data_IF_504756136976
#
_entry.id   IF_504756136976
#
_cell.length_a   1.000
_cell.length_b   1.000
_cell.length_c   1.000
_cell.angle_alpha   90.00
_cell.angle_beta   90.00
_cell.angle_gamma   90.00
#
_symmetry.space_group_name_H-M   'P 1'
#
loop_
_entity.id
_entity.type
_entity.pdbx_description
1 polymer ?
#
# COMPACT_ATOMS: atom_id res chain seq x y z
N UNK A 1 -19.23 29.72 -17.86
CA UNK A 1 -18.08 30.23 -16.97
C UNK A 1 -19.30 29.97 -15.35
N UNK A 2 -19.25 29.21 -14.82
CA UNK A 2 -19.30 28.95 -13.24
C UNK A 2 -18.16 28.83 -12.42
N UNK A 3 -17.24 29.37 -12.26
CA UNK A 3 -16.17 29.56 -11.10
C UNK A 3 -16.54 29.61 -9.84
N UNK A 4 -16.14 28.90 -8.59
CA UNK A 4 -16.14 28.62 -7.18
C UNK A 4 -16.89 28.01 -6.50
N UNK A 5 -16.63 26.91 -5.91
CA UNK A 5 -16.25 27.07 -4.58
C UNK A 5 -16.07 25.36 -3.96
N UNK A 6 -14.99 24.95 -3.88
CA UNK A 6 -14.68 23.92 -3.05
C UNK A 6 -15.59 23.68 -2.00
N UNK A 7 -16.62 22.28 -2.05
CA UNK A 7 -17.40 21.81 -1.34
C UNK A 7 -16.74 20.80 -0.78
N UNK A 8 -15.65 20.58 -0.38
CA UNK A 8 -15.43 19.58 0.42
C UNK A 8 -13.88 19.08 0.49
N UNK A 9 -13.15 20.37 1.38
CA UNK A 9 -12.05 20.62 2.15
C UNK A 9 -12.38 19.44 3.46
N UNK A 10 -11.32 18.00 3.05
CA UNK A 10 -11.44 17.26 4.22
C UNK A 10 -11.20 17.17 5.35
N UNK A 11 -12.06 17.80 6.35
CA UNK A 11 -12.26 18.38 7.86
C UNK A 11 -11.97 17.13 8.74
N UNK A 12 -12.17 16.06 7.98
CA UNK A 12 -12.27 15.06 9.48
C UNK A 12 -11.35 13.72 8.81
N UNK A 13 -10.40 13.74 7.85
CA UNK A 13 -9.86 12.57 7.35
C UNK A 13 -8.77 12.31 8.54
N UNK A 14 -7.98 11.10 8.28
CA UNK A 14 -6.72 10.79 8.95
C UNK A 14 -5.90 11.76 8.71
N UNK A 15 -5.24 12.00 7.80
CA UNK A 15 -4.25 13.16 6.89
C UNK A 15 -5.14 14.41 7.01
N UNK A 16 -5.00 15.62 7.56
CA UNK A 16 -5.49 16.85 6.62
C UNK A 16 -5.04 16.93 5.09
N UNK A 17 -5.88 17.93 4.93
CA UNK A 17 -5.01 18.89 3.91
C UNK A 17 -3.37 19.35 3.70
N UNK A 18 -3.33 19.98 5.34
CA UNK A 18 -1.89 20.64 5.38
C UNK A 18 -0.97 19.00 5.81
N UNK A 19 -1.64 18.19 6.55
CA UNK A 19 -0.51 17.22 6.84
C UNK A 19 -0.19 15.95 5.54
N UNK A 20 -0.55 16.29 4.20
CA UNK A 20 -0.63 15.80 3.05
C UNK A 20 0.31 16.44 2.27
N UNK A 21 -0.18 18.12 1.92
CA UNK A 21 0.93 18.84 1.79
C UNK A 21 2.27 18.99 2.14
N UNK A 22 2.53 18.80 3.84
CA UNK A 22 3.81 18.83 4.10
C UNK A 22 4.43 17.55 4.14
N UNK A 23 3.52 16.38 3.72
CA UNK A 23 4.22 15.20 3.68
C UNK A 23 4.73 14.66 2.14
N UNK A 24 3.90 15.14 1.64
CA UNK A 24 4.60 15.12 -0.39
C UNK A 24 5.37 16.55 -0.32
N UNK A 25 5.69 17.24 0.69
CA UNK A 25 6.92 18.55 -0.06
C UNK A 25 6.23 19.58 -0.55
N UNK A 26 4.94 19.56 -0.85
CA UNK A 26 4.25 21.08 -1.01
C UNK A 26 4.36 22.14 -0.48
N UNK A 27 4.23 21.75 0.80
CA UNK A 27 4.48 22.96 1.93
C UNK A 27 5.85 22.52 2.68
N UNK A 28 6.38 23.96 2.70
CA UNK A 28 8.07 23.62 3.28
C UNK A 28 7.23 24.77 5.10
N UNK A 29 7.80 24.29 6.39
CA UNK A 29 7.88 25.14 7.27
C UNK A 29 9.33 26.24 7.12
N UNK A 30 9.38 27.65 7.04
CA UNK A 30 10.72 28.53 7.17
C UNK A 30 10.46 29.64 8.26
N UNK A 31 11.42 30.06 8.29
CA UNK A 31 11.63 31.05 9.94
C UNK A 31 12.00 30.72 11.27
N UNK A 32 12.02 31.19 12.19
CA UNK A 32 12.39 31.59 13.39
C UNK A 32 11.78 30.11 14.74
N UNK A 33 10.31 29.79 13.87
CA UNK A 33 9.62 28.97 14.34
C UNK A 33 9.53 27.74 13.65
N UNK A 34 10.01 27.22 12.84
CA UNK A 34 9.86 26.04 11.51
C UNK A 34 10.39 24.57 12.19
N UNK A 35 11.44 25.19 13.72
CA UNK A 35 11.67 23.75 14.06
C UNK A 35 10.24 23.05 15.16
N UNK A 36 9.58 24.44 15.50
CA UNK A 36 8.75 23.61 16.27
C UNK A 36 7.72 23.49 15.63
N UNK A 37 6.94 24.47 14.71
CA UNK A 37 6.15 24.06 13.92
C UNK A 37 6.67 22.18 12.94
N UNK A 38 7.56 22.16 12.53
CA UNK A 38 7.78 20.96 12.14
C UNK A 38 7.14 19.83 13.61
N UNK A 39 7.98 19.76 14.48
CA UNK A 39 7.59 19.15 15.79
C UNK A 39 6.50 18.99 16.05
N UNK A 40 5.51 19.59 15.79
CA UNK A 40 4.18 19.75 16.28
C UNK A 40 3.66 19.28 15.20
N UNK A 41 3.33 19.27 14.02
CA UNK A 41 3.32 18.88 12.63
C UNK A 41 3.20 17.02 12.67
N UNK A 42 4.04 16.75 13.16
CA UNK A 42 4.43 15.18 13.15
C UNK A 42 3.56 14.89 14.42
N UNK A 43 3.72 15.45 15.67
CA UNK A 43 3.42 14.72 16.85
C UNK A 43 1.56 14.60 16.84
N UNK A 44 0.82 15.72 15.85
CA UNK A 44 -0.33 14.97 15.39
C UNK A 44 -0.90 14.72 14.13
N UNK A 45 -0.42 13.94 13.62
CA UNK A 45 0.27 12.96 12.73
C UNK A 45 0.12 11.96 13.14
N UNK A 46 0.83 11.72 13.95
CA UNK A 46 1.14 10.36 15.04
C UNK A 46 0.04 10.15 15.51
N UNK A 47 -0.55 11.13 16.44
CA UNK A 47 -1.66 11.12 16.76
C UNK A 47 -3.04 11.06 16.31
N UNK A 48 -3.60 11.54 14.93
CA UNK A 48 -4.25 11.40 14.30
C UNK A 48 -4.27 9.50 13.61
N UNK A 49 -3.21 9.07 13.44
CA UNK A 49 -2.62 7.83 12.96
C UNK A 49 -3.24 6.98 13.82
N UNK A 50 -2.60 7.00 14.98
CA UNK A 50 -2.85 6.42 16.21
C UNK A 50 -4.52 6.22 16.27
N UNK A 51 -5.16 7.11 16.65
CA UNK A 51 -6.80 7.15 16.58
C UNK A 51 -7.45 6.64 15.24
N UNK A 52 -7.08 6.71 14.35
CA UNK A 52 -7.73 5.81 13.12
C UNK A 52 -7.78 4.69 13.30
N UNK A 53 -6.51 4.14 13.93
CA UNK A 53 -6.16 2.68 13.61
C UNK A 53 -7.23 2.13 15.03
N UNK A 54 -7.38 2.73 15.98
CA UNK A 54 -7.95 2.91 17.01
C UNK A 54 -9.94 2.14 17.11
N UNK A 55 -9.68 3.52 15.62
CA UNK A 55 -11.47 3.79 14.94
C UNK A 55 -12.01 2.60 14.13
N UNK A 56 -10.82 1.55 13.44
CA UNK A 56 -11.11 0.56 12.95
C UNK A 56 -11.99 -0.50 13.84
N UNK A 57 -11.45 -0.54 14.99
CA UNK A 57 -12.29 -1.62 15.86
C UNK A 57 -13.70 -1.08 16.00
N UNK A 58 -13.86 0.10 16.03
CA UNK A 58 -15.40 0.97 16.07
C UNK A 58 -16.05 0.39 15.16
N UNK A 59 -15.34 0.81 13.66
CA UNK A 59 -16.03 0.82 12.15
C UNK A 59 -16.07 -1.21 12.17
N UNK A 60 -15.53 -2.09 12.57
CA UNK A 60 -15.36 -3.35 12.54
C UNK A 60 -16.98 -3.67 13.35
N UNK A 61 -16.74 -3.44 14.40
CA UNK A 61 -17.90 -3.74 15.56
C UNK A 61 -18.93 -3.49 14.97
N UNK A 62 -19.42 -1.98 14.67
CA UNK A 62 -20.45 -1.22 14.26
C UNK A 62 -21.12 -0.84 13.80
N UNK A 63 -20.15 -0.55 12.65
CA UNK A 63 -20.75 0.23 11.15
C UNK A 63 -21.88 -1.05 10.68
N UNK A 64 -22.54 -0.99 10.25
CA UNK A 64 -23.95 -0.94 9.45
C UNK A 64 -23.33 -2.29 8.22
N UNK A 65 -23.63 -4.00 8.30
CA UNK A 65 -23.50 -4.59 6.92
C UNK A 65 -23.53 -3.95 5.71
N UNK A 66 -24.80 -3.03 4.99
CA UNK A 66 -24.90 -2.73 3.71
C UNK A 66 -23.39 -1.33 3.56
N UNK A 67 -23.78 -0.28 4.90
CA UNK A 67 -22.65 0.54 4.75
C UNK A 67 -21.54 -0.34 4.28
N UNK A 68 -20.98 -0.96 5.37
CA UNK A 68 -19.53 -1.69 4.65
C UNK A 68 -19.20 -2.22 3.51
N UNK A 69 -20.68 -3.04 2.78
CA UNK A 69 -20.48 -3.73 1.50
C UNK A 69 -20.57 -3.00 0.94
N UNK A 70 -21.37 -1.19 0.76
CA UNK A 70 -20.63 0.15 -0.06
C UNK A 70 -19.66 0.29 0.02
N UNK A 71 -19.10 0.44 0.91
CA UNK A 71 -17.31 0.71 0.85
C UNK A 71 -16.56 -0.52 0.03
N UNK A 72 -17.10 -1.60 0.17
CA UNK A 72 -15.70 -2.44 -0.73
C UNK A 72 -16.85 -2.56 -2.00
N UNK A 73 -17.61 -2.61 -2.48
CA UNK A 73 -18.72 -2.20 -3.94
C UNK A 73 -17.73 -2.74 -4.93
N UNK A 74 -16.95 -1.68 -4.82
CA UNK A 74 -15.97 -1.53 -6.33
C UNK A 74 -15.07 -2.49 -6.25
N UNK A 75 -14.68 -3.31 -5.42
CA UNK A 75 -13.34 -3.96 -5.38
C UNK A 75 -14.35 -5.37 -5.78
N UNK A 76 -15.55 -5.56 -6.00
CA UNK A 76 -16.38 -6.70 -6.24
C UNK A 76 -16.09 -6.84 -7.63
N UNK A 77 -16.32 -5.87 -8.66
CA UNK A 77 -16.46 -5.81 -9.93
C UNK A 77 -15.55 -7.14 -10.88
N UNK A 78 -14.59 -8.03 -10.17
CA UNK A 78 -13.57 -8.24 -10.66
C UNK A 78 -13.59 -9.64 -11.78
N UNK A 79 -15.15 -10.21 -11.69
CA UNK A 79 -15.16 -11.47 -12.06
C UNK A 79 -16.21 -10.95 -13.82
N UNK A 80 -15.81 -10.70 -15.06
CA UNK A 80 -15.77 -10.81 -16.11
C UNK A 80 -16.60 -10.16 -17.06
N UNK A 81 -16.64 -8.95 -16.92
CA UNK A 81 -17.38 -8.12 -17.95
C UNK A 81 -15.80 -7.02 -17.82
N UNK A 82 -15.60 -7.17 -19.42
CA UNK A 82 -14.12 -6.64 -19.86
C UNK A 82 -14.15 -5.14 -20.63
N UNK A 83 -16.00 -4.47 -20.24
CA UNK A 83 -16.63 -3.68 -20.98
C UNK A 83 -16.46 -2.12 -19.91
N UNK A 84 -16.38 -2.25 -18.75
CA UNK A 84 -16.21 -1.33 -17.85
C UNK A 84 -14.92 -0.97 -16.81
N UNK A 85 -14.16 -0.72 -17.99
CA UNK A 85 -12.23 -0.30 -17.33
C UNK A 85 -12.34 1.34 -16.31
N UNK A 86 -13.66 1.74 -16.92
CA UNK A 86 -13.72 3.23 -16.45
C UNK A 86 -14.14 3.20 -14.59
N UNK A 87 -14.34 1.95 -14.31
CA UNK A 87 -14.27 2.12 -12.37
C UNK A 87 -13.73 1.41 -11.80
N UNK A 88 -12.93 0.77 -12.16
CA UNK A 88 -11.91 0.23 -11.11
C UNK A 88 -11.22 1.84 -10.30
N UNK A 89 -11.76 1.67 -9.04
CA UNK A 89 -10.79 2.45 -8.03
C UNK A 89 -9.89 2.00 -7.90
N UNK A 90 -8.96 1.95 -9.34
CA UNK A 90 -7.37 1.78 -8.51
C UNK A 90 -6.79 2.74 -7.74
N UNK A 91 -7.36 4.21 -7.73
CA UNK A 91 -6.86 4.94 -5.79
C UNK A 91 -7.14 4.26 -4.73
N UNK A 92 -8.59 3.67 -4.59
CA UNK A 92 -8.55 2.79 -3.72
C UNK A 92 -8.03 1.58 -3.24
N UNK A 93 -8.07 1.09 -4.32
CA UNK A 93 -7.25 -0.68 -3.98
C UNK A 93 -5.63 0.23 -3.51
N UNK A 94 -4.92 1.03 -4.72
CA UNK A 94 -3.46 1.11 -3.96
C UNK A 94 -3.66 1.88 -2.54
N UNK A 95 -4.67 2.50 -1.89
CA UNK A 95 -4.63 3.29 -1.19
C UNK A 95 -4.89 1.94 0.01
N UNK A 96 -5.66 1.01 -0.01
CA UNK A 96 -5.88 -0.06 0.48
C UNK A 96 -4.51 -1.35 0.54
N UNK A 97 -3.79 -1.44 -0.60
CA UNK A 97 -2.42 -2.11 -0.69
C UNK A 97 -1.63 -1.32 0.35
N UNK A 98 -1.41 -0.24 0.43
CA UNK A 98 -0.40 0.92 0.78
C UNK A 98 -0.61 0.93 2.73
N UNK A 99 -1.70 1.23 2.72
CA UNK A 99 -2.39 1.10 4.22
C UNK A 99 -2.09 -0.33 4.51
N UNK A 100 -1.88 -1.46 4.03
CA UNK A 100 -1.37 -2.62 5.05
C UNK A 100 -0.43 -2.76 4.80
N UNK A 101 0.67 -2.36 3.67
CA UNK A 101 2.14 -2.65 3.47
C UNK A 101 2.94 -1.64 4.73
N UNK A 102 2.19 -0.82 5.06
CA UNK A 102 3.06 0.26 6.09
C UNK A 102 2.73 -0.56 7.01
N UNK A 103 1.67 -0.90 7.43
CA UNK A 103 1.43 -1.75 8.71
C UNK A 103 1.85 -3.14 8.96
N UNK A 104 2.49 -3.63 8.00
CA UNK A 104 3.25 -4.83 7.79
C UNK A 104 5.00 -4.48 7.53
N UNK A 105 4.89 -3.27 7.33
CA UNK A 105 6.46 -3.21 7.26
C UNK A 105 7.06 -2.53 8.58
N UNK A 106 5.66 -1.71 9.18
CA UNK A 106 6.00 -1.55 10.56
C UNK A 106 5.90 -2.24 11.82
N UNK A 107 5.56 -3.41 11.53
CA UNK A 107 5.20 -5.01 12.24
C UNK A 107 6.14 -5.61 12.39
N UNK A 108 7.25 -5.93 11.39
CA UNK A 108 8.91 -6.54 11.55
C UNK A 108 8.43 -7.29 10.31
N UNK A 109 7.51 -7.51 9.38
CA UNK A 109 7.62 -8.65 8.11
C UNK A 109 8.40 -8.88 7.43
N UNK A 110 9.48 -7.39 7.16
CA UNK A 110 10.51 -7.03 6.10
C UNK A 110 11.21 -7.89 6.83
N UNK A 111 11.64 -7.74 8.36
CA UNK A 111 13.11 -8.87 8.95
C UNK A 111 12.21 -9.98 8.89
N UNK A 112 11.30 -9.98 8.83
CA UNK A 112 10.85 -12.11 9.49
C UNK A 112 11.13 -12.43 7.69
N UNK A 113 10.70 -11.88 6.59
CA UNK A 113 11.13 -12.40 5.06
C UNK A 113 12.84 -12.73 4.87
N UNK A 114 14.16 -11.61 5.95
CA UNK A 114 15.10 -11.33 5.50
C UNK A 114 15.90 -12.46 6.53
N UNK A 115 15.73 -12.94 7.45
CA UNK A 115 16.10 -13.69 8.49
C UNK A 115 15.75 -15.14 8.40
N UNK A 116 17.23 -15.76 7.16
CA UNK A 116 17.40 -17.25 6.79
C UNK A 116 17.75 -18.27 7.96
N UNK A 117 17.89 -17.62 9.46
CA UNK A 117 17.99 -19.21 10.17
C UNK A 117 17.10 -18.45 11.63
N UNK A 118 16.10 -17.53 11.16
CA UNK A 118 15.10 -17.36 12.68
C UNK A 118 14.36 -18.76 13.54
N UNK A 119 15.18 -19.16 14.12
CA UNK A 119 14.00 -20.70 14.75
C UNK A 119 12.32 -20.14 15.20
N UNK A 120 11.65 -20.10 14.17
CA UNK A 120 10.31 -20.16 14.53
C UNK A 120 9.62 -19.35 15.55
N UNK A 121 9.92 -17.85 15.30
CA UNK A 121 9.37 -16.72 15.96
C UNK A 121 8.40 -15.97 15.53
N UNK A 122 7.17 -16.32 15.53
CA UNK A 122 6.39 -15.53 14.51
C UNK A 122 6.36 -14.21 14.65
N UNK A 123 6.40 -13.10 13.99
CA UNK A 123 6.09 -12.01 13.64
C UNK A 123 5.33 -11.15 14.50
N UNK A 124 5.87 -9.81 14.85
CA UNK A 124 4.38 -9.42 15.09
C UNK A 124 3.04 -9.12 14.15
N UNK A 125 3.44 -8.96 12.62
CA UNK A 125 3.19 -8.78 11.46
C UNK A 125 2.08 -9.85 11.39
N UNK A 126 2.87 -11.30 11.54
CA UNK A 126 2.11 -12.71 11.06
C UNK A 126 1.23 -13.21 12.14
N UNK A 127 1.24 -12.64 13.27
CA UNK A 127 0.25 -13.07 14.60
C UNK A 127 -1.15 -11.74 14.29
N UNK A 128 -0.64 -10.30 14.24
CA UNK A 128 -1.89 -9.59 13.67
C UNK A 128 -2.51 -10.24 12.62
N UNK A 129 -1.97 -10.95 10.98
CA UNK A 129 -2.40 -11.52 10.43
C UNK A 129 -3.50 -12.49 10.93
N UNK A 130 -2.80 -13.17 11.80
CA UNK A 130 -3.58 -14.90 12.12
C UNK A 130 -4.57 -14.07 12.56
N UNK A 131 -4.71 -13.44 13.83
CA UNK A 131 -5.76 -12.59 14.93
C UNK A 131 -6.99 -12.15 14.17
N UNK A 132 -6.75 -11.05 12.95
CA UNK A 132 -7.35 -10.64 12.10
C UNK A 132 -8.48 -11.50 11.17
N UNK A 133 -7.62 -12.76 10.29
CA UNK A 133 -8.11 -13.57 10.08
C UNK A 133 -9.68 -14.50 11.08
N UNK A 134 -8.95 -15.19 12.30
CA UNK A 134 -9.86 -15.12 13.03
C UNK A 134 -10.98 -14.34 13.85
N UNK A 135 -10.98 -13.31 14.15
CA UNK A 135 -11.87 -12.00 14.69
C UNK A 135 -13.04 -11.81 13.17
N UNK A 136 -12.35 -12.05 11.75
CA UNK A 136 -13.10 -12.08 10.84
C UNK A 136 -14.88 -13.48 10.73
N UNK A 137 -13.61 -14.38 11.67
CA UNK A 137 -14.69 -15.71 10.90
C UNK A 137 -15.48 -15.85 12.19
N UNK A 138 -15.10 -15.30 13.17
CA UNK A 138 -15.87 -15.31 14.43
C UNK A 138 -17.19 -14.41 14.41
N UNK A 139 -17.00 -13.04 13.71
CA UNK A 139 -18.23 -12.35 13.27
C UNK A 139 -19.12 -12.61 13.20
N UNK A 140 -18.77 -14.08 11.44
CA UNK A 140 -19.98 -14.46 10.19
C UNK A 140 -19.84 -15.80 11.28
N UNK A 141 -19.63 -15.92 12.38
CA UNK A 141 -19.65 -17.62 12.75
C UNK A 141 -19.40 -18.35 12.55
N UNK A 142 -18.10 -18.33 11.64
CA UNK A 142 -17.13 -19.49 10.98
C UNK A 142 -15.79 -19.92 11.91
N UNK A 143 -16.36 -20.95 11.98
CA UNK A 143 -15.09 -22.02 12.20
C UNK A 143 -13.40 -21.56 11.73
N UNK A 144 -12.97 -21.08 11.88
CA UNK A 144 -11.51 -21.11 11.46
C UNK A 144 -10.35 -22.21 12.14
N UNK A 145 -9.96 -22.84 11.21
CA UNK A 145 -9.31 -24.19 12.09
C UNK A 145 -7.81 -23.77 12.17
N UNK A 146 -7.33 -22.84 11.46
CA UNK A 146 -5.62 -22.70 10.82
C UNK A 146 -5.74 -21.16 10.05
N UNK A 147 -4.50 -20.98 10.51
CA UNK A 147 -4.27 -19.78 9.36
C UNK A 147 -2.76 -19.74 8.99
N UNK A 148 -2.33 -20.19 7.82
CA UNK A 148 -0.63 -20.49 7.76
C UNK A 148 -0.62 -19.16 7.02
N UNK A 149 1.10 -18.36 7.03
CA UNK A 149 0.93 -17.48 6.32
C UNK A 149 2.63 -17.78 5.49
N UNK A 150 2.53 -18.00 4.50
CA UNK A 150 3.88 -18.73 3.98
C UNK A 150 4.35 -17.89 2.95
N UNK A 151 5.96 -17.44 3.41
CA UNK A 151 6.40 -16.05 2.44
C UNK A 151 7.86 -16.51 2.15
N UNK A 152 8.02 -16.89 0.58
CA UNK A 152 9.39 -17.24 0.35
C UNK A 152 9.96 -15.64 -0.20
N UNK A 153 10.85 -15.41 -0.15
CA UNK A 153 11.23 -14.08 0.00
C UNK A 153 13.33 -14.01 -0.13
N UNK A 154 13.25 -13.51 -1.15
CA UNK A 154 15.20 -13.58 -1.10
C UNK A 154 15.55 -12.31 -1.12
N UNK A 155 16.57 -11.32 -0.78
CA UNK A 155 17.02 -9.90 -0.60
C UNK A 155 16.99 -9.29 -2.20
N UNK A 156 16.06 -8.73 -3.12
CA UNK A 156 16.04 -8.01 -4.40
C UNK A 156 17.02 -7.73 -4.31
N UNK A 157 18.15 -8.62 -5.41
CA UNK A 157 19.37 -7.80 -5.56
C UNK A 157 19.16 -6.83 -6.87
N UNK A 158 18.33 -5.57 -6.63
CA UNK A 158 18.57 -4.38 -7.64
C UNK A 158 19.32 -4.39 -8.47
N UNK A 159 20.37 -4.02 -7.70
CA UNK A 159 22.13 -3.71 -7.96
C UNK A 159 22.65 -5.00 -9.30
N UNK A 160 21.97 -5.88 -8.80
CA UNK A 160 22.87 -7.50 -9.66
C UNK A 160 21.48 -7.24 -10.51
N UNK A 161 20.68 -7.13 -10.46
CA UNK A 161 19.94 -7.65 -11.64
C UNK A 161 19.77 -6.72 -12.52
N UNK A 162 19.82 -5.36 -12.33
CA UNK A 162 20.62 -4.29 -13.19
C UNK A 162 22.52 -4.99 -13.88
N UNK A 163 22.60 -5.18 -13.33
CA UNK A 163 23.75 -5.65 -14.00
C UNK A 163 23.64 -7.10 -14.98
N UNK A 164 22.77 -7.53 -14.65
CA UNK A 164 22.77 -9.01 -15.19
C UNK A 164 21.75 -8.68 -16.95
N UNK A 165 21.00 -7.88 -16.48
CA UNK A 165 20.47 -6.94 -17.42
C UNK A 165 21.62 -5.88 -18.52
N UNK A 166 22.00 -5.84 -17.78
CA UNK A 166 23.69 -4.80 -18.65
C UNK A 166 24.22 -5.71 -19.12
N UNK A 167 24.61 -6.85 -18.82
CA UNK A 167 25.29 -7.81 -18.98
C UNK A 167 25.02 -8.43 -20.73
N UNK A 168 23.51 -8.52 -20.91
CA UNK A 168 22.61 -9.06 -21.37
C UNK A 168 22.67 -10.64 -20.73
N UNK A 169 22.54 -10.57 -19.91
CA UNK A 169 22.23 -11.75 -19.16
C UNK A 169 20.25 -12.05 -18.98
N UNK A 170 20.57 -13.26 -18.46
CA UNK A 170 18.73 -13.51 -18.54
C UNK A 170 18.55 -13.19 -17.29
N UNK A 171 17.13 -12.81 -17.09
CA UNK A 171 16.63 -11.83 -15.65
C UNK A 171 15.63 -12.48 -15.99
N UNK A 172 14.98 -12.97 -14.09
CA UNK A 172 13.88 -13.33 -13.82
C UNK A 172 12.62 -12.25 -14.10
N UNK A 173 11.32 -13.20 -14.36
CA UNK A 173 9.75 -12.09 -14.67
C UNK A 173 10.11 -11.12 -12.73
N UNK A 174 10.19 -11.99 -11.73
CA UNK A 174 10.35 -11.20 -10.71
C UNK A 174 11.50 -10.49 -10.16
N UNK A 175 12.13 -10.59 -11.14
CA UNK A 175 13.38 -9.73 -11.03
C UNK A 175 13.23 -8.38 -12.05
N UNK A 176 12.47 -8.63 -12.81
CA UNK A 176 12.59 -7.41 -14.33
C UNK A 176 11.12 -6.35 -13.54
N UNK A 177 10.25 -7.32 -12.76
CA UNK A 177 9.12 -6.56 -12.07
C UNK A 177 10.04 -5.70 -10.98
N UNK A 178 10.69 -6.39 -9.89
CA UNK A 178 11.43 -5.29 -8.94
C UNK A 178 12.16 -4.17 -9.66
N UNK A 179 12.95 -4.48 -11.18
CA UNK A 179 13.05 -3.52 -11.41
C UNK A 179 12.17 -2.31 -11.99
N UNK A 180 11.32 -2.49 -12.28
CA UNK A 180 9.99 -1.93 -13.15
C UNK A 180 9.68 -0.85 -11.97
N UNK A 181 8.90 -1.87 -11.05
CA UNK A 181 8.59 -1.21 -9.45
C UNK A 181 9.52 -0.20 -8.47
N UNK A 182 10.67 -0.46 -9.50
CA UNK A 182 12.17 0.79 -8.45
C UNK A 182 12.16 1.71 -9.76
N UNK A 183 12.46 3.24 -8.95
CA UNK A 183 12.80 4.22 -9.43
C UNK A 183 14.23 4.06 -10.24
N UNK A 184 14.64 3.20 -10.96
CA UNK A 184 16.11 2.67 -11.23
C UNK A 184 15.78 2.44 -12.38
N UNK A 185 14.84 2.61 -13.39
CA UNK A 185 14.65 2.24 -14.39
C UNK A 185 13.63 3.18 -14.95
N UNK A 186 13.82 4.02 -16.21
CA UNK A 186 12.58 4.55 -16.46
C UNK A 186 11.87 3.34 -17.54
N UNK A 187 10.58 3.49 -16.60
CA UNK A 187 9.75 2.34 -17.25
C UNK A 187 9.24 3.38 -18.89
N UNK A 188 9.20 4.30 -19.34
CA UNK A 188 8.52 4.71 -20.53
C UNK A 188 9.41 4.39 -21.57
N UNK A 189 11.27 4.30 -21.40
CA UNK A 189 11.98 3.76 -22.10
C UNK A 189 12.01 2.38 -22.42
N UNK A 190 11.76 1.60 -21.19
CA UNK A 190 11.26 0.44 -21.47
C UNK A 190 10.10 -0.06 -22.12
N UNK A 191 9.17 0.79 -22.54
CA UNK A 191 7.72 0.49 -22.68
C UNK A 191 7.94 0.29 -24.56
N UNK A 192 8.86 1.34 -25.12
CA UNK A 192 9.32 2.23 -26.17
C UNK A 192 10.45 0.83 -26.78
N UNK A 193 11.75 0.54 -25.67
CA UNK A 193 12.08 -0.59 -26.80
C UNK A 193 11.29 -1.89 -26.46
N UNK A 194 10.08 -2.37 -25.75
CA UNK A 194 9.50 -3.65 -26.31
C UNK A 194 8.41 -3.14 -27.19
N UNK A 195 8.12 -1.96 -27.78
CA UNK A 195 7.27 -2.01 -28.91
C UNK A 195 8.09 -2.13 -29.46
N UNK A 196 9.28 -1.48 -29.73
CA UNK A 196 10.36 -2.05 -31.42
C UNK A 196 10.21 -3.09 -31.16
N UNK A 197 10.79 -4.12 -30.21
CA UNK A 197 11.24 -5.14 -30.28
C UNK A 197 9.87 -6.22 -30.42
N UNK A 198 8.85 -6.16 -30.64
CA UNK A 198 7.56 -6.83 -30.28
C UNK A 198 7.25 -6.65 -31.80
N UNK A 199 6.98 -5.10 -32.57
CA UNK A 199 5.90 -4.52 -33.50
C UNK A 199 7.22 -4.12 -34.31
N UNK A 200 8.35 -4.12 -34.38
CA UNK A 200 9.33 -3.87 -35.85
C UNK A 200 9.45 -5.11 -36.82
N UNK A 201 8.59 -6.49 -36.20
CA UNK A 201 8.42 -7.89 -37.15
C UNK A 201 7.35 -7.51 -38.29
N UNK A 202 7.31 -6.97 -39.09
CA UNK A 202 6.09 -6.39 -40.30
C UNK A 202 6.88 -6.01 -41.05
#
# INVERSE_FOLDING_TARGET
MCSEATMNERKNAMLTTEDRRWLTGEKAYTGEHAKQQRYQRRRDIRKRVYNTILDFSILFEHLEEAERQKLFEQLAETDGDERNDERRDDEFTNGLRDALAFVLYNTGLTESMLEEDAAHAESLAERLLRDAVYESGKRDEILVEDVALEVDATPGPIAAVVKDLKAGNDVSPAGLRLLMESDRVDTAEVQACITELVFDDE
#
